data_IF_002005879184
#
_entry.id   IF_002005879184
#
_cell.length_a   1.000
_cell.length_b   1.000
_cell.length_c   1.000
_cell.angle_alpha   90.00
_cell.angle_beta   90.00
_cell.angle_gamma   90.00
#
_symmetry.space_group_name_H-M   'P 1'
#
loop_
_entity.id
_entity.type
_entity.pdbx_description
1 polymer ?
#
# COMPACT_ATOMS: atom_id res chain seq x y z
N UNK A 1 19.04 -3.27 3.21
CA UNK A 1 17.66 -2.88 3.38
C UNK A 1 17.44 -3.76 4.57
N UNK A 2 16.65 -2.90 5.42
CA UNK A 2 16.69 -3.10 6.54
C UNK A 2 15.19 -4.47 6.37
N UNK A 3 15.33 -5.76 6.72
CA UNK A 3 14.33 -6.75 6.30
C UNK A 3 12.83 -6.55 7.30
N UNK A 4 13.45 -5.84 8.43
CA UNK A 4 12.37 -6.42 9.73
C UNK A 4 11.61 -4.64 9.50
N UNK A 5 12.13 -3.71 8.76
CA UNK A 5 10.91 -2.68 8.18
C UNK A 5 10.62 -2.63 7.10
N UNK A 6 11.31 -3.45 5.63
CA UNK A 6 11.10 -2.98 4.65
C UNK A 6 10.76 -4.04 4.22
N UNK A 7 9.60 -4.07 3.15
CA UNK A 7 9.18 -5.59 1.92
C UNK A 7 9.55 -5.08 0.87
N UNK A 8 9.80 -6.13 -0.19
CA UNK A 8 9.71 -6.07 -1.42
C UNK A 8 8.26 -6.46 -1.78
N UNK A 9 8.10 -5.92 -3.06
CA UNK A 9 7.15 -6.52 -3.63
C UNK A 9 7.11 -6.90 -5.55
N UNK A 10 7.18 -8.12 -5.66
CA UNK A 10 7.15 -7.88 -6.96
C UNK A 10 6.22 -7.14 -8.16
N UNK A 11 6.33 -6.19 -8.79
CA UNK A 11 5.48 -6.15 -10.01
C UNK A 11 6.03 -5.93 -11.28
N UNK A 12 4.93 -5.65 -12.54
CA UNK A 12 5.34 -5.92 -14.10
C UNK A 12 6.06 -4.69 -14.19
N UNK A 13 7.00 -5.05 -15.55
CA UNK A 13 8.11 -4.30 -15.47
C UNK A 13 7.59 -2.42 -16.30
N UNK A 14 6.40 -2.77 -17.20
CA UNK A 14 5.57 -1.59 -17.66
C UNK A 14 4.85 -0.63 -16.34
N UNK A 15 4.06 -1.79 -15.24
CA UNK A 15 3.45 -0.53 -13.53
C UNK A 15 4.47 -0.05 -13.21
N UNK A 16 6.09 -0.57 -12.86
CA UNK A 16 7.44 0.66 -13.02
C UNK A 16 7.69 1.31 -13.37
N UNK A 17 7.48 1.61 -14.72
CA UNK A 17 7.72 2.50 -15.76
C UNK A 17 6.58 3.73 -15.33
N UNK A 18 4.94 3.53 -14.98
CA UNK A 18 4.35 4.19 -14.89
C UNK A 18 4.54 5.10 -13.54
N UNK A 19 4.87 4.13 -12.64
CA UNK A 19 5.16 4.33 -11.09
C UNK A 19 6.20 5.70 -11.37
N UNK A 20 7.35 5.22 -11.81
CA UNK A 20 8.34 6.14 -11.94
C UNK A 20 7.77 7.66 -12.49
N UNK A 21 6.95 7.39 -13.81
CA UNK A 21 6.43 8.51 -14.16
C UNK A 21 5.75 9.56 -13.78
N UNK A 22 4.68 8.56 -13.28
CA UNK A 22 3.97 9.33 -12.24
C UNK A 22 4.70 10.06 -11.19
N UNK A 23 5.75 9.41 -10.34
CA UNK A 23 6.80 10.12 -9.72
C UNK A 23 7.32 11.34 -10.14
N UNK A 24 7.75 11.74 -11.38
CA UNK A 24 8.34 13.02 -12.18
C UNK A 24 7.00 13.79 -12.01
N UNK A 25 5.72 13.49 -11.85
CA UNK A 25 4.65 14.71 -12.00
C UNK A 25 4.43 15.04 -10.52
N UNK A 26 4.34 14.17 -9.71
CA UNK A 26 3.66 14.61 -8.12
C UNK A 26 4.61 13.25 -7.54
N UNK A 27 4.58 13.47 -6.05
CA UNK A 27 5.50 12.75 -5.18
C UNK A 27 7.01 12.19 -5.76
N UNK A 28 8.02 12.74 -5.49
CA UNK A 28 9.20 12.49 -6.06
C UNK A 28 9.88 11.42 -5.40
N UNK A 29 9.05 10.58 -4.95
CA UNK A 29 9.37 9.08 -4.37
C UNK A 29 8.49 7.71 -4.86
N UNK A 30 8.91 6.70 -5.29
CA UNK A 30 7.61 5.43 -5.23
C UNK A 30 7.00 5.46 -3.80
N UNK A 31 7.81 4.94 -2.86
CA UNK A 31 7.45 4.70 -1.41
C UNK A 31 6.19 5.70 -1.08
N UNK A 32 6.29 6.86 -1.26
CA UNK A 32 5.43 7.74 -0.78
C UNK A 32 4.25 7.84 -1.76
N UNK A 33 4.12 7.77 -3.02
CA UNK A 33 3.34 7.32 -4.05
C UNK A 33 2.23 6.03 -3.38
N UNK A 34 2.92 5.20 -3.63
CA UNK A 34 2.26 3.84 -3.24
C UNK A 34 1.79 3.92 -1.55
N UNK A 35 2.33 4.33 -0.70
CA UNK A 35 1.67 4.85 0.59
C UNK A 35 0.72 5.49 0.62
N UNK A 36 0.48 6.44 -0.24
CA UNK A 36 -1.03 7.57 -0.44
C UNK A 36 -2.03 6.73 -1.35
N UNK A 37 -1.81 5.80 -2.22
CA UNK A 37 -2.51 5.24 -3.31
C UNK A 37 -3.36 3.81 -2.21
N UNK A 38 -2.48 3.39 -1.67
CA UNK A 38 -3.16 2.45 -0.10
C UNK A 38 -3.84 2.92 0.87
N UNK A 39 -3.55 3.95 1.49
CA UNK A 39 -4.30 5.10 2.16
C UNK A 39 -5.80 5.31 1.94
N UNK A 40 -5.72 6.07 0.68
CA UNK A 40 -6.96 6.51 -0.48
C UNK A 40 -7.55 5.28 -0.33
N UNK A 41 -7.45 3.89 -0.94
CA UNK A 41 -8.27 2.57 -1.00
C UNK A 41 -8.47 2.34 0.40
N UNK A 42 -8.01 2.70 1.52
CA UNK A 42 -8.33 1.93 2.78
C UNK A 42 -9.46 3.21 3.35
N UNK A 43 -9.27 4.60 2.61
CA UNK A 43 -10.79 5.01 3.10
C UNK A 43 -11.62 4.63 2.19
N UNK A 44 -11.66 4.46 1.20
CA UNK A 44 -12.61 4.36 0.21
C UNK A 44 -13.55 3.09 0.69
N UNK A 45 -12.49 1.73 0.93
CA UNK A 45 -13.12 0.71 0.99
C UNK A 45 -13.61 1.00 2.46
N UNK A 46 -12.93 1.78 3.64
CA UNK A 46 -13.82 2.06 4.83
C UNK A 46 -15.12 2.73 4.78
N UNK A 47 -15.26 3.48 3.62
CA UNK A 47 -16.68 4.21 3.47
C UNK A 47 -17.58 3.20 2.73
N UNK A 48 -17.46 2.09 1.98
CA UNK A 48 -18.20 1.84 1.60
C UNK A 48 -18.36 0.76 1.91
N UNK A 49 -17.77 -0.04 3.19
CA UNK A 49 -18.02 -0.83 4.33
C UNK A 49 -18.71 -0.30 5.12
N UNK A 50 -19.01 0.76 5.18
CA UNK A 50 -19.60 1.71 6.81
C UNK A 50 -19.13 1.84 8.24
N UNK A 51 -17.59 1.65 7.93
CA UNK A 51 -16.69 1.46 8.90
C UNK A 51 -15.38 2.72 9.23
N UNK A 52 -15.20 2.85 10.16
CA UNK A 52 -13.93 4.41 10.43
C UNK A 52 -12.74 3.47 9.50
N UNK A 53 -12.19 4.47 9.07
CA UNK A 53 -10.31 4.48 8.86
C UNK A 53 -9.87 3.35 10.14
N UNK A 54 -9.64 4.01 11.01
CA UNK A 54 -8.68 3.22 12.08
C UNK A 54 -8.89 1.78 12.05
N UNK A 55 -10.63 1.39 12.42
CA UNK A 55 -10.67 0.14 12.46
C UNK A 55 -10.61 -0.89 11.16
N UNK A 56 -10.63 -0.30 10.11
CA UNK A 56 -10.35 -0.54 8.32
C UNK A 56 -9.14 -1.29 8.51
N UNK A 57 -8.15 0.20 8.83
CA UNK A 57 -6.50 -0.02 8.57
C UNK A 57 -6.44 -1.01 9.38
N UNK A 58 -7.03 -1.13 10.50
CA UNK A 58 -6.35 -2.02 11.49
C UNK A 58 -6.30 -3.73 11.37
N UNK A 59 -8.03 -4.17 10.94
CA UNK A 59 -8.28 -5.31 10.33
C UNK A 59 -7.90 -5.66 9.19
N UNK A 60 -7.16 -4.86 8.29
CA UNK A 60 -6.18 -5.12 7.78
C UNK A 60 -4.58 -5.66 7.39
N UNK A 61 -4.22 -4.74 8.69
CA UNK A 61 -3.01 -5.21 9.47
C UNK A 61 -2.85 -6.37 9.81
N UNK A 62 -3.61 -6.52 10.70
CA UNK A 62 -3.80 -7.75 11.31
C UNK A 62 -3.95 -8.95 10.03
N UNK A 63 -4.91 -8.97 9.29
CA UNK A 63 -5.56 -10.02 7.90
C UNK A 63 -3.40 -9.86 7.24
N UNK A 64 -2.74 -8.82 7.31
CA UNK A 64 -1.74 -9.02 6.15
C UNK A 64 -0.41 -9.75 7.40
N UNK A 65 -0.64 -9.62 8.55
CA UNK A 65 0.26 -10.19 9.70
C UNK A 65 0.01 -11.83 9.21
N UNK A 66 -1.31 -12.50 9.30
CA UNK A 66 -1.90 -13.56 9.17
C UNK A 66 -1.63 -14.87 7.94
N UNK A 67 -1.63 -13.94 6.77
CA UNK A 67 -1.47 -14.05 5.55
C UNK A 67 0.38 -14.66 5.57
N UNK A 68 1.20 -13.51 5.84
CA UNK A 68 2.69 -13.62 6.11
C UNK A 68 3.15 -14.62 6.78
N UNK A 69 2.42 -15.21 7.85
CA UNK A 69 2.91 -16.24 8.72
C UNK A 69 2.22 -17.54 8.19
N UNK A 70 1.94 -18.05 6.68
CA UNK A 70 1.89 -19.06 6.22
C UNK A 70 2.09 -19.61 4.95
N UNK A 71 3.20 -18.42 4.97
CA UNK A 71 3.96 -18.50 2.78
C UNK A 71 4.82 -18.78 4.00
#
# INVERSE_FOLDING_TARGET
MDTTKWHTVAIRKDCYYKLKGLCSVKYRRPNNMISKMIDETIRYQAKKEGTSYEAFSEHLLEKGKKSNARD
#
